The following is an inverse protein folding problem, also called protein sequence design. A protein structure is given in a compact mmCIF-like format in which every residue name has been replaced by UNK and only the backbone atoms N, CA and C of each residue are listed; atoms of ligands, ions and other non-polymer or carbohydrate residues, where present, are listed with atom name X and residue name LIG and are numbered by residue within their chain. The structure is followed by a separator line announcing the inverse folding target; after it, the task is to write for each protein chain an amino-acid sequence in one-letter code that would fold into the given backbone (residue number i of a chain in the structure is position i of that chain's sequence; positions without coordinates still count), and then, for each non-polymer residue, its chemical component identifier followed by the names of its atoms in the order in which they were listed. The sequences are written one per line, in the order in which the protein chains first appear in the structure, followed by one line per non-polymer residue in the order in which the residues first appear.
data_IF_002632382763
#
_entry.id   IF_002632382763
#
_cell.length_a   1.000
_cell.length_b   1.000
_cell.length_c   1.000
_cell.angle_alpha   90.00
_cell.angle_beta   90.00
_cell.angle_gamma   90.00
#
_symmetry.space_group_name_H-M   'P 1'
#
loop_
_entity.id
_entity.type
_entity.pdbx_description
1 polymer ?
#
# COMPACT_ATOMS: atom_id res chain seq x y z
N UNK A 1 -30.41 14.27 -54.67
CA UNK A 1 -30.23 15.12 -54.14
C UNK A 1 -30.71 15.16 -52.47
N UNK A 2 -29.80 15.74 -51.74
CA UNK A 2 -29.95 15.32 -50.57
C UNK A 2 -28.86 14.42 -49.74
N UNK A 3 -27.57 14.88 -49.20
CA UNK A 3 -26.84 14.01 -48.73
C UNK A 3 -27.22 14.86 -46.81
N UNK A 4 -27.04 13.76 -46.13
CA UNK A 4 -27.04 14.32 -44.59
C UNK A 4 -25.49 13.81 -44.07
N UNK A 5 -24.95 14.82 -43.23
CA UNK A 5 -23.69 14.57 -43.20
C UNK A 5 -23.85 14.23 -41.35
N UNK A 6 -24.08 12.73 -41.07
CA UNK A 6 -24.14 12.74 -39.39
C UNK A 6 -23.08 12.92 -38.81
N UNK A 7 -22.18 13.65 -38.02
CA UNK A 7 -21.27 14.13 -37.16
C UNK A 7 -21.26 13.47 -35.98
N UNK A 8 -20.15 12.42 -36.34
CA UNK A 8 -20.28 11.68 -35.02
C UNK A 8 -19.22 12.11 -34.06
N UNK A 9 -20.03 12.09 -32.55
CA UNK A 9 -20.10 12.35 -31.14
C UNK A 9 -18.87 11.89 -30.73
N UNK A 10 -17.82 12.33 -30.42
CA UNK A 10 -16.59 12.09 -29.86
C UNK A 10 -17.23 11.68 -28.17
N UNK A 11 -17.76 10.59 -27.91
CA UNK A 11 -18.14 10.20 -26.56
C UNK A 11 -16.61 10.66 -25.45
N UNK A 12 -16.29 11.84 -24.65
CA UNK A 12 -15.43 11.96 -23.77
C UNK A 12 -15.71 11.04 -22.67
N UNK A 13 -14.52 10.20 -22.95
CA UNK A 13 -14.12 9.18 -21.63
C UNK A 13 -14.40 9.85 -20.41
N UNK A 14 -15.08 9.61 -19.40
CA UNK A 14 -15.19 10.06 -18.17
C UNK A 14 -13.92 10.00 -17.43
N UNK A 15 -12.79 11.09 -17.09
CA UNK A 15 -12.13 11.06 -16.18
C UNK A 15 -12.07 11.13 -15.08
N UNK A 16 -13.11 10.24 -14.63
CA UNK A 16 -13.21 9.98 -12.81
C UNK A 16 -12.73 9.55 -12.64
N UNK A 17 -11.60 8.31 -13.15
CA UNK A 17 -10.75 7.27 -12.74
C UNK A 17 -9.50 8.00 -12.38
N UNK A 18 -8.82 8.69 -12.32
CA UNK A 18 -7.83 9.59 -11.93
C UNK A 18 -7.33 10.51 -10.91
N UNK A 19 -8.68 10.66 -10.22
CA UNK A 19 -8.83 10.74 -9.05
C UNK A 19 -8.64 9.94 -7.83
N UNK A 20 -9.21 8.54 -8.17
CA UNK A 20 -9.33 7.64 -7.33
C UNK A 20 -8.09 6.94 -6.32
N UNK A 21 -7.94 6.52 -5.71
CA UNK A 21 -6.74 5.78 -4.84
C UNK A 21 -7.21 4.45 -4.91
N UNK A 22 -6.32 3.85 -5.68
CA UNK A 22 -6.25 2.26 -5.82
C UNK A 22 -5.50 1.46 -5.17
N UNK A 23 -6.02 0.71 -4.54
CA UNK A 23 -4.58 -0.17 -4.03
C UNK A 23 -4.70 -1.25 -4.30
N UNK A 24 -3.34 -2.23 -4.68
CA UNK A 24 -2.79 -3.07 -5.12
C UNK A 24 -1.66 -4.09 -4.46
N UNK A 25 -1.85 -5.09 -5.16
CA UNK A 25 -0.41 -5.53 -4.89
C UNK A 25 1.04 -5.17 -5.52
N UNK A 26 1.89 -4.97 -4.54
CA UNK A 26 2.79 -4.75 -5.59
C UNK A 26 3.61 -5.14 -6.35
N UNK A 27 4.42 -4.60 -7.13
CA UNK A 27 4.73 -5.58 -8.59
C UNK A 27 6.73 -4.82 -8.37
N UNK A 28 7.59 -5.79 -8.65
CA UNK A 28 9.05 -5.76 -8.54
C UNK A 28 9.64 -4.04 -9.28
N UNK A 29 9.02 -3.39 -9.74
CA UNK A 29 8.75 -2.23 -10.52
C UNK A 29 8.39 -0.92 -9.35
N UNK A 30 7.29 -1.31 -8.58
CA UNK A 30 7.34 -0.28 -7.67
C UNK A 30 8.64 0.40 -6.17
N UNK A 31 9.39 -0.87 -6.27
CA UNK A 31 10.30 -0.66 -4.91
C UNK A 31 11.15 0.11 -5.03
N UNK A 32 11.24 0.98 -6.03
CA UNK A 32 11.94 2.01 -5.76
C UNK A 32 10.93 3.23 -5.17
N UNK A 33 9.95 3.66 -5.41
CA UNK A 33 8.79 3.99 -5.23
C UNK A 33 8.37 3.93 -3.77
N UNK A 34 8.21 2.55 -3.44
CA UNK A 34 8.60 2.19 -1.77
C UNK A 34 9.38 2.50 -1.28
N UNK A 35 10.65 2.64 -1.21
CA UNK A 35 11.84 2.82 -0.92
C UNK A 35 11.85 4.20 -0.19
N UNK A 36 11.60 4.85 -1.25
CA UNK A 36 11.49 6.49 -1.28
C UNK A 36 10.14 6.39 -0.18
N UNK A 37 9.28 5.82 -0.12
CA UNK A 37 7.94 6.54 0.69
C UNK A 37 8.35 5.73 2.44
N UNK A 38 9.26 4.92 2.64
CA UNK A 38 9.88 4.69 3.43
C UNK A 38 11.14 5.52 3.92
N UNK A 39 11.21 6.33 3.36
CA UNK A 39 12.30 7.32 3.40
C UNK A 39 11.58 8.54 4.18
N UNK A 40 10.71 8.27 3.75
CA UNK A 40 10.03 10.08 4.00
C UNK A 40 9.37 10.64 5.16
N UNK A 41 10.01 10.27 6.10
CA UNK A 41 10.28 10.40 7.34
C UNK A 41 11.67 10.64 8.31
N UNK A 42 11.63 11.13 9.15
CA UNK A 42 12.83 11.56 10.00
C UNK A 42 13.71 10.22 10.37
N UNK A 43 12.61 8.63 10.98
CA UNK A 43 13.09 7.87 11.30
C UNK A 43 13.56 7.13 10.37
N UNK A 44 12.72 6.76 8.67
CA UNK A 44 12.97 6.47 7.85
C UNK A 44 14.16 7.08 6.95
N UNK A 45 14.36 7.79 7.00
CA UNK A 45 16.11 8.58 6.49
C UNK A 45 16.89 8.23 7.20
N UNK A 46 17.08 7.87 8.33
CA UNK A 46 17.62 7.45 9.01
C UNK A 46 18.26 6.23 8.73
N UNK A 47 17.68 5.49 8.18
CA UNK A 47 17.45 3.76 8.20
C UNK A 47 17.80 3.48 6.86
N UNK A 48 17.10 4.19 5.60
CA UNK A 48 16.65 3.60 4.50
C UNK A 48 18.07 4.39 3.39
N UNK A 49 18.40 3.81 2.31
CA UNK A 49 18.92 4.77 1.59
C UNK A 49 18.60 4.59 -0.07
N UNK A 50 19.11 5.46 -0.53
CA UNK A 50 18.77 5.31 -1.75
C UNK A 50 19.62 5.58 -3.27
N UNK A 51 20.85 4.96 -3.06
CA UNK A 51 21.62 5.24 -3.73
C UNK A 51 21.66 3.60 -4.74
N UNK A 52 22.08 3.49 -6.15
CA UNK A 52 22.21 2.36 -6.83
C UNK A 52 22.28 1.24 -6.40
N UNK A 53 22.96 1.07 -5.39
CA UNK A 53 23.85 -0.18 -4.99
C UNK A 53 22.97 -0.78 -4.26
N UNK A 54 21.86 -0.33 -3.06
CA UNK A 54 20.79 -0.53 -2.33
C UNK A 54 19.96 -0.87 -2.99
N UNK A 55 19.48 -0.15 -4.37
CA UNK A 55 18.09 -0.73 -4.70
C UNK A 55 18.22 -1.87 -5.41
N UNK A 56 19.30 -2.91 -5.24
CA UNK A 56 19.29 -3.85 -5.49
C UNK A 56 18.84 -4.41 -4.32
N UNK A 57 19.87 -4.76 -3.20
CA UNK A 57 19.06 -5.32 -1.81
C UNK A 57 17.23 -5.49 -1.86
N UNK A 58 17.10 -4.29 -1.69
CA UNK A 58 15.98 -3.97 -1.78
C UNK A 58 15.01 -4.57 -2.40
N UNK A 59 15.31 -5.23 -3.98
CA UNK A 59 14.53 -6.21 -4.73
C UNK A 59 15.16 -7.23 -4.60
N UNK A 60 15.88 -7.56 -3.95
CA UNK A 60 16.18 -9.02 -3.56
C UNK A 60 14.90 -8.91 -2.12
N UNK A 61 14.93 -8.35 -1.27
CA UNK A 61 14.29 -8.23 -0.34
C UNK A 61 12.79 -8.54 -0.63
N UNK A 62 12.38 -7.61 -1.49
CA UNK A 62 10.95 -8.03 -2.52
C UNK A 62 11.05 -9.20 -2.99
N UNK A 63 11.80 -9.78 -3.48
CA UNK A 63 11.55 -11.52 -4.25
C UNK A 63 11.38 -12.39 -2.59
N UNK A 64 11.88 -11.67 -1.69
CA UNK A 64 12.34 -12.98 -0.64
C UNK A 64 10.97 -12.42 0.18
N UNK A 65 9.92 -11.45 0.10
CA UNK A 65 8.62 -11.20 0.82
C UNK A 65 7.93 -11.97 -0.16
N UNK A 66 8.12 -12.11 -1.50
CA UNK A 66 6.57 -12.16 -2.71
C UNK A 66 6.70 -13.73 -2.93
N UNK A 67 8.00 -14.16 -2.01
CA UNK A 67 8.23 -15.57 -2.50
C UNK A 67 7.80 -16.55 -1.27
N UNK A 68 7.38 -15.13 -0.09
CA UNK A 68 6.99 -16.10 1.09
C UNK A 68 5.32 -15.97 1.11
N UNK A 69 4.48 -17.42 1.62
CA UNK A 69 3.37 -17.73 1.88
C UNK A 69 2.54 -16.58 2.64
N UNK A 70 2.00 -16.02 2.78
CA UNK A 70 0.79 -15.11 3.49
C UNK A 70 1.55 -13.85 3.93
N UNK A 71 2.84 -13.68 3.22
CA UNK A 71 3.04 -11.83 2.61
C UNK A 71 2.61 -11.54 1.63
N UNK A 72 2.13 -9.88 1.27
CA UNK A 72 1.92 -9.41 0.18
C UNK A 72 2.10 -7.70 0.62
N UNK A 73 2.68 -7.07 -0.43
CA UNK A 73 3.39 -6.02 -0.37
C UNK A 73 2.21 -5.69 -0.91
N UNK A 74 1.55 -4.25 -0.38
CA UNK A 74 0.50 -3.74 -0.94
C UNK A 74 1.12 -1.85 -1.31
N UNK A 75 0.78 -1.65 -2.11
CA UNK A 75 0.93 0.11 -3.19
C UNK A 75 -0.56 0.28 -3.08
N UNK A 76 -0.75 1.79 -2.70
CA UNK A 76 -1.71 2.89 -3.07
C UNK A 76 -1.28 3.94 -4.61
N UNK A 77 -2.06 3.62 -5.45
CA UNK A 77 -1.44 4.11 -6.39
C UNK A 77 -2.59 5.77 -6.77
N UNK A 78 -2.19 6.84 -6.88
CA UNK A 78 -2.94 7.91 -7.33
C UNK A 78 -2.43 8.41 -8.64
N UNK A 79 -3.56 8.70 -10.15
CA UNK A 79 -3.15 9.23 -11.09
C UNK A 79 -2.16 8.39 -11.28
N UNK A 80 -1.67 6.98 -11.43
CA UNK A 80 -0.60 6.32 -12.01
C UNK A 80 0.72 6.32 -11.01
N UNK A 81 0.79 6.87 -9.90
CA UNK A 81 1.81 7.18 -9.16
C UNK A 81 1.71 6.36 -7.94
N UNK A 82 2.52 5.82 -7.45
CA UNK A 82 2.52 4.79 -5.90
C UNK A 82 2.67 6.53 -5.24
N UNK A 83 1.86 6.08 -4.16
CA UNK A 83 1.45 7.74 -3.38
C UNK A 83 1.30 6.52 -2.01
N UNK A 84 1.35 5.43 -1.49
CA UNK A 84 1.72 4.84 0.04
C UNK A 84 1.96 3.21 -0.24
N UNK A 85 2.26 2.50 0.54
CA UNK A 85 2.90 0.94 1.07
C UNK A 85 2.56 1.21 2.02
N UNK A 86 2.09 -0.56 2.60
CA UNK A 86 2.51 -1.33 3.44
C UNK A 86 2.37 -2.65 2.84
N UNK A 87 3.09 -3.66 4.38
CA UNK A 87 3.40 -5.25 4.17
C UNK A 87 2.12 -5.70 4.72
N UNK A 88 1.17 -7.05 4.58
CA UNK A 88 0.56 -7.11 5.46
C UNK A 88 1.13 -8.84 5.63
N UNK A 89 1.03 -9.37 6.25
CA UNK A 89 2.00 -10.74 6.78
C UNK A 89 0.77 -11.57 7.97
N UNK A 90 0.24 -12.80 6.97
CA UNK A 90 -0.80 -13.89 7.79
C UNK A 90 -0.27 -14.86 8.19
N UNK A 91 -0.47 -14.97 9.57
CA UNK A 91 0.75 -15.75 10.63
C UNK A 91 -0.93 -16.96 11.14
N UNK A 92 -0.59 -18.20 10.87
CA UNK A 92 -1.29 -19.13 11.15
C UNK A 92 -0.65 -19.85 12.83
N UNK A 93 -1.44 -19.63 13.69
CA UNK A 93 -1.80 -19.83 15.21
C UNK A 93 -1.71 -20.96 15.95
N UNK A 94 -1.01 -21.60 16.31
CA UNK A 94 -1.56 -23.40 17.04
C UNK A 94 -2.49 -22.82 18.74
N UNK A 95 -2.45 -21.84 19.15
CA UNK A 95 -2.96 -20.99 20.26
C UNK A 95 -4.49 -20.56 19.95
N UNK A 96 -5.64 -20.57 20.81
CA UNK A 96 -6.50 -19.74 20.77
C UNK A 96 -7.30 -20.81 19.73
N UNK A 97 -7.30 -22.16 19.65
CA UNK A 97 -8.13 -23.57 18.84
C UNK A 97 -7.59 -22.56 17.00
N UNK A 98 -6.30 -22.37 16.73
CA UNK A 98 -5.61 -22.09 15.79
C UNK A 98 -6.08 -21.05 15.24
N UNK A 99 -5.92 -20.09 15.78
CA UNK A 99 -6.30 -18.51 15.32
C UNK A 99 -5.14 -18.05 14.03
N UNK A 100 -5.42 -17.33 13.04
CA UNK A 100 -4.58 -16.96 12.49
C UNK A 100 -5.12 -15.20 12.48
N UNK A 101 -3.52 -14.83 12.59
CA UNK A 101 -3.82 -13.41 12.81
C UNK A 101 -2.70 -12.73 11.78
N UNK A 102 -2.81 -11.37 11.02
CA UNK A 102 -2.52 -10.35 10.23
C UNK A 102 -1.77 -9.53 11.06
N UNK A 103 -0.68 -9.28 10.51
CA UNK A 103 0.72 -8.45 10.79
C UNK A 103 0.27 -7.31 9.54
N UNK A 104 0.64 -5.77 10.36
CA UNK A 104 0.55 -5.23 9.01
C UNK A 104 2.28 -4.10 9.28
N UNK A 105 2.93 -4.13 8.63
CA UNK A 105 3.85 -2.98 9.02
C UNK A 105 4.39 -2.45 7.54
N UNK A 106 4.86 -1.67 7.81
CA UNK A 106 6.11 -0.34 6.80
C UNK A 106 4.95 0.29 5.99
N UNK A 107 3.56 0.71 7.31
CA UNK A 107 2.63 1.30 6.67
C UNK A 107 2.77 2.85 6.17
N UNK A 108 3.19 3.24 4.83
CA UNK A 108 3.65 4.82 4.65
C UNK A 108 2.48 5.93 3.61
N UNK A 109 2.46 7.12 3.77
CA UNK A 109 1.93 8.04 3.22
C UNK A 109 3.05 8.96 2.82
N UNK A 110 2.66 9.59 1.23
CA UNK A 110 3.74 10.37 0.73
C UNK A 110 3.45 11.65 1.96
N UNK A 111 4.20 11.85 2.15
CA UNK A 111 3.98 13.47 3.41
C UNK A 111 3.09 14.94 2.57
N UNK A 112 2.79 14.89 1.69
CA UNK A 112 2.19 16.00 1.11
C UNK A 112 0.73 14.98 0.85
N UNK A 113 0.12 13.99 0.86
CA UNK A 113 -1.00 13.45 0.56
C UNK A 113 -1.66 12.82 1.86
N UNK A 114 -0.69 13.02 3.17
CA UNK A 114 -1.26 12.77 4.41
C UNK A 114 -2.71 13.53 4.60
N UNK A 115 -3.57 12.81 5.64
CA UNK A 115 -4.81 13.61 6.04
C UNK A 115 -5.75 13.05 4.80
N UNK A 116 -5.27 12.62 3.46
CA UNK A 116 -6.62 12.60 2.69
C UNK A 116 -7.29 11.31 2.82
N UNK A 117 -7.00 10.59 3.66
CA UNK A 117 -8.24 9.38 3.71
C UNK A 117 -7.43 7.76 3.05
N UNK A 118 -6.00 8.28 2.73
CA UNK A 118 -5.82 7.10 1.79
C UNK A 118 -4.70 5.85 2.59
N UNK A 119 -4.22 6.43 3.64
CA UNK A 119 -3.83 5.44 4.78
C UNK A 119 -5.08 4.14 5.21
N UNK A 120 -6.29 5.23 5.43
CA UNK A 120 -7.51 4.31 6.05
C UNK A 120 -7.93 3.28 5.06
N UNK A 121 -7.67 4.52 3.18
CA UNK A 121 -8.17 3.07 2.22
C UNK A 121 -7.53 1.76 2.39
N UNK A 122 -5.99 2.20 2.64
CA UNK A 122 -4.86 1.22 2.59
C UNK A 122 -5.49 0.37 3.07
N UNK A 123 -5.62 0.67 4.84
CA UNK A 123 -6.25 -0.34 5.86
C UNK A 123 -7.13 -1.08 5.51
N UNK A 124 -7.86 -0.56 5.10
CA UNK A 124 -9.21 -1.27 4.99
C UNK A 124 -8.98 -2.63 3.80
N UNK A 125 -8.53 -2.17 2.69
CA UNK A 125 -8.02 -3.01 1.70
C UNK A 125 -6.89 -4.28 2.62
N UNK A 126 -5.99 -3.78 3.24
CA UNK A 126 -5.57 -4.65 3.96
C UNK A 126 -5.95 -5.75 5.16
N UNK A 127 -7.30 -5.37 5.44
CA UNK A 127 -8.05 -5.96 6.54
C UNK A 127 -8.88 -6.99 6.05
N UNK A 128 -9.73 -6.94 4.46
CA UNK A 128 -10.24 -7.58 3.65
C UNK A 128 -9.54 -8.45 2.88
N UNK A 129 -8.28 -8.08 2.44
CA UNK A 129 -7.30 -9.61 2.52
C UNK A 129 -7.24 -10.11 3.74
N UNK A 130 -6.48 -9.82 4.66
CA UNK A 130 -6.47 -10.58 5.99
C UNK A 130 -7.27 -11.53 5.95
N UNK A 131 -9.00 -10.84 6.21
CA UNK A 131 -10.32 -12.02 6.52
C UNK A 131 -10.19 -12.58 5.06
N UNK A 132 -10.12 -12.61 4.08
CA UNK A 132 -10.04 -13.65 3.01
C UNK A 132 -8.76 -15.02 3.13
N UNK A 133 -7.90 -14.42 3.69
CA UNK A 133 -6.51 -15.30 4.12
C UNK A 133 -7.07 -16.24 5.96
N UNK A 134 -8.66 -16.05 6.45
CA UNK A 134 -8.84 -16.47 7.36
C UNK A 134 -8.57 -15.70 8.70
N UNK A 135 -7.69 -14.76 8.53
CA UNK A 135 -7.25 -13.95 9.89
C UNK A 135 -8.57 -13.23 11.16
N UNK A 136 -8.21 -13.73 11.68
CA UNK A 136 -9.53 -12.97 12.71
C UNK A 136 -9.11 -11.89 13.82
N UNK A 137 -7.46 -11.80 13.73
CA UNK A 137 -7.10 -10.70 14.70
C UNK A 137 -5.75 -10.04 13.48
N UNK A 138 -5.81 -8.77 13.84
CA UNK A 138 -5.26 -8.01 13.31
C UNK A 138 -4.23 -7.12 14.11
N UNK A 139 -2.92 -7.39 13.85
CA UNK A 139 -1.96 -6.27 14.94
C UNK A 139 -1.15 -5.45 13.63
N UNK A 140 -0.66 -4.39 14.86
CA UNK A 140 0.43 -3.62 13.51
C UNK A 140 0.95 -3.44 15.18
N UNK A 141 3.12 -2.64 14.95
CA UNK A 141 3.36 -2.20 15.46
C UNK A 141 3.69 -0.57 15.07
N UNK A 142 3.95 0.16 15.71
CA UNK A 142 4.20 1.81 15.22
C UNK A 142 5.46 1.87 16.65
N UNK A 143 6.53 2.99 16.03
CA UNK A 143 7.15 3.35 16.95
C UNK A 143 6.52 4.39 18.21
N UNK A 144 6.27 4.31 19.25
CA UNK A 144 6.14 5.47 20.05
C UNK A 144 6.24 6.40 20.07
N UNK A 145 7.51 7.44 19.40
CA UNK A 145 7.95 8.69 18.56
C UNK A 145 6.39 8.80 17.79
N UNK A 146 5.95 7.90 16.79
CA UNK A 146 5.10 8.53 16.15
C UNK A 146 4.00 8.57 16.36
N UNK A 147 3.20 10.10 17.26
CA UNK A 147 2.34 10.11 17.93
C UNK A 147 0.58 10.08 17.23
N UNK A 148 1.13 10.63 15.41
CA UNK A 148 0.15 10.75 14.53
C UNK A 148 -0.22 9.52 14.21
N UNK A 149 1.03 9.12 14.01
CA UNK A 149 0.37 7.22 13.33
C UNK A 149 -0.07 6.49 14.47
N UNK A 150 -0.35 6.52 15.79
CA UNK A 150 -0.93 6.10 16.91
C UNK A 150 -2.13 6.39 16.85
N UNK A 151 -2.45 8.28 16.79
CA UNK A 151 -3.58 8.32 16.99
C UNK A 151 -4.37 7.99 15.58
N UNK A 152 -3.98 7.78 14.34
CA UNK A 152 -4.65 7.29 13.29
C UNK A 152 -5.05 6.11 13.54
N UNK A 153 -4.50 4.95 14.34
CA UNK A 153 -4.37 3.63 14.40
C UNK A 153 -5.90 3.59 15.03
N UNK A 154 -5.98 4.44 16.49
CA UNK A 154 -6.58 4.62 17.29
C UNK A 154 -8.18 4.70 16.32
N UNK A 155 -8.38 5.61 15.49
CA UNK A 155 -9.80 5.68 15.14
C UNK A 155 -9.95 4.63 13.67
N UNK A 156 -9.22 3.62 13.58
CA UNK A 156 -9.54 2.75 12.53
C UNK A 156 -10.46 1.59 13.29
#
# INVERSE_FOLDING_TARGET
MGEDSTGAGANGVDDGSRDAVRVRIAVRADVPAMVRLLADDALGAAREQLDGAIVAEYRDAFDAVDRQPGNELLVAELGGVVVGCLQLTVIAGLSRRGVTRALVEGVRVAAQLRGRGIGATMMRVAMERARAHGATVMQLTSDASRIDARRFYERL
#
